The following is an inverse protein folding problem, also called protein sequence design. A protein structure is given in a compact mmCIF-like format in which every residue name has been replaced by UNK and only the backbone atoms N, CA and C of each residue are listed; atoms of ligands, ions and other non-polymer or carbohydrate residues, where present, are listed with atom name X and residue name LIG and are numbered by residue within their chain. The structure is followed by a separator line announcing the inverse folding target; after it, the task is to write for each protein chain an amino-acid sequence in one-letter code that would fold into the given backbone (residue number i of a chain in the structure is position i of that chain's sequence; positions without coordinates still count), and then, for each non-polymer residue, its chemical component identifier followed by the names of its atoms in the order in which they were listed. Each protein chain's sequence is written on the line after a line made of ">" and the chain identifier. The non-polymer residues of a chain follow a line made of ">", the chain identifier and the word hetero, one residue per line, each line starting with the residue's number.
data_IF_708984470743
#
_entry.id   IF_708984470743
#
_cell.length_a   1.000
_cell.length_b   1.000
_cell.length_c   1.000
_cell.angle_alpha   90.00
_cell.angle_beta   90.00
_cell.angle_gamma   90.00
#
_symmetry.space_group_name_H-M   'P 1'
#
loop_
_entity.id
_entity.type
_entity.pdbx_description
1 polymer ?
#
# COMPACT_ATOMS: atom_id res chain seq x y z
N UNK A 1 14.16 2.89 3.92
CA UNK A 1 12.44 3.21 5.12
C UNK A 1 12.82 4.33 5.95
N UNK A 2 12.07 5.12 5.95
CA UNK A 2 11.91 6.82 7.04
C UNK A 2 11.44 6.07 8.17
N UNK A 3 11.98 6.04 9.36
CA UNK A 3 11.28 6.00 10.32
C UNK A 3 11.25 7.03 10.99
N UNK A 4 9.85 8.27 11.49
CA UNK A 4 9.92 9.48 12.05
C UNK A 4 9.31 8.85 13.35
N UNK A 5 10.07 9.67 14.59
CA UNK A 5 9.03 9.31 15.98
C UNK A 5 7.90 10.48 15.46
N UNK A 6 7.56 11.47 15.21
CA UNK A 6 6.56 12.20 15.00
C UNK A 6 5.83 11.88 14.72
N UNK A 7 5.94 10.96 13.49
CA UNK A 7 4.86 10.59 12.31
C UNK A 7 4.44 8.95 13.16
N UNK A 8 5.41 8.32 14.13
CA UNK A 8 5.06 7.05 14.56
C UNK A 8 3.43 7.38 15.23
N UNK A 9 4.12 8.65 16.10
CA UNK A 9 3.02 8.80 17.16
C UNK A 9 1.70 9.28 16.82
N UNK A 10 1.59 10.06 15.64
CA UNK A 10 0.68 10.23 14.59
C UNK A 10 -0.31 8.81 14.43
N UNK A 11 0.02 7.74 14.08
CA UNK A 11 0.06 6.62 13.21
C UNK A 11 -0.53 6.29 14.16
N UNK A 12 0.21 6.13 15.54
CA UNK A 12 -0.69 5.46 16.57
C UNK A 12 -2.30 5.81 17.24
N UNK A 13 -2.03 7.06 17.09
CA UNK A 13 -3.31 7.43 17.86
C UNK A 13 -4.63 8.19 16.47
N UNK A 14 -4.02 7.19 14.79
CA UNK A 14 -5.16 7.66 14.01
C UNK A 14 -5.14 9.40 14.12
N UNK A 15 -4.14 9.91 14.26
CA UNK A 15 -4.30 11.77 13.49
C UNK A 15 -4.11 11.63 12.23
N UNK A 16 -3.85 10.84 11.55
CA UNK A 16 -3.61 10.70 10.30
C UNK A 16 -4.90 10.29 9.54
N UNK A 17 -5.83 11.25 9.11
CA UNK A 17 -7.18 10.03 8.45
C UNK A 17 -6.74 9.83 6.79
N UNK A 18 -7.31 8.63 6.62
CA UNK A 18 -7.17 7.62 5.30
C UNK A 18 -7.64 8.88 4.05
N UNK A 19 -6.91 8.75 3.19
CA UNK A 19 -7.73 9.49 2.43
C UNK A 19 -7.97 8.90 1.13
N UNK A 20 -7.15 7.63 0.57
CA UNK A 20 -8.07 6.87 -0.29
C UNK A 20 -7.57 5.61 0.17
N UNK A 21 -8.47 4.91 -0.23
CA UNK A 21 -8.71 3.03 -0.05
C UNK A 21 -8.61 2.60 -1.54
N UNK A 22 -7.49 1.83 -1.75
CA UNK A 22 -7.55 0.96 -2.92
C UNK A 22 -7.11 -0.34 -2.84
N UNK A 23 -8.03 -1.05 -3.77
CA UNK A 23 -8.17 -2.17 -3.09
C UNK A 23 -7.83 -3.02 -4.36
N UNK A 24 -6.86 -3.85 -4.53
CA UNK A 24 -6.08 -4.51 -5.95
C UNK A 24 -6.80 -5.89 -6.14
N UNK A 25 -8.09 -6.37 -5.30
CA UNK A 25 -8.87 -7.25 -5.65
C UNK A 25 -9.02 -7.22 -7.29
N UNK A 26 -8.80 -8.58 -7.57
CA UNK A 26 -9.44 -8.72 -9.48
C UNK A 26 -8.06 -8.05 -10.02
N UNK A 27 -7.42 -7.53 -9.96
CA UNK A 27 -6.36 -6.71 -10.67
C UNK A 27 -4.87 -7.80 -10.61
N UNK A 28 -4.69 -7.70 -12.33
CA UNK A 28 -3.53 -8.79 -12.42
C UNK A 28 -2.05 -7.73 -11.84
N UNK A 29 -0.99 -8.35 -11.67
CA UNK A 29 -0.27 -7.57 -11.25
C UNK A 29 0.43 -5.93 -11.81
N UNK A 30 0.24 -6.60 -13.34
CA UNK A 30 0.99 -4.94 -14.37
C UNK A 30 -0.54 -3.84 -14.00
N UNK A 31 -1.86 -4.44 -13.54
CA UNK A 31 -2.95 -3.43 -13.38
C UNK A 31 -2.70 -3.17 -12.11
N UNK A 32 -2.42 -3.95 -10.97
CA UNK A 32 -1.95 -3.09 -9.56
C UNK A 32 -0.83 -2.17 -9.38
N UNK A 33 0.18 -2.91 -10.54
CA UNK A 33 1.55 -1.67 -10.10
C UNK A 33 1.03 -0.33 -10.79
N UNK A 34 0.15 -0.42 -11.78
CA UNK A 34 -0.17 0.72 -13.07
C UNK A 34 -1.10 1.57 -11.64
N UNK A 35 -1.76 1.04 -11.33
CA UNK A 35 -2.74 1.49 -9.99
C UNK A 35 -1.99 2.36 -8.77
N UNK A 36 -1.34 1.55 -8.30
CA UNK A 36 -0.15 1.97 -7.62
C UNK A 36 0.73 3.16 -8.09
N UNK A 37 1.45 3.32 -8.97
CA UNK A 37 1.75 4.22 -9.17
C UNK A 37 1.16 5.79 -9.53
N UNK A 38 0.36 5.48 -10.24
CA UNK A 38 -0.57 6.87 -10.66
C UNK A 38 -1.31 7.41 -9.30
N UNK A 39 -1.65 6.40 -8.47
CA UNK A 39 -2.11 6.86 -7.19
C UNK A 39 -1.32 8.08 -6.46
N UNK A 40 -0.27 7.09 -6.56
CA UNK A 40 0.64 7.73 -5.68
C UNK A 40 1.06 8.88 -5.92
N UNK A 41 1.07 9.47 -7.55
CA UNK A 41 1.48 10.52 -7.89
C UNK A 41 0.59 11.30 -8.12
N UNK A 42 -0.74 11.22 -8.26
CA UNK A 42 -2.06 11.69 -8.33
C UNK A 42 -2.31 12.53 -6.85
N UNK A 43 -2.28 11.33 -5.84
CA UNK A 43 -2.26 11.60 -4.60
C UNK A 43 -1.54 12.92 -4.34
N UNK A 44 -0.29 12.55 -4.34
CA UNK A 44 1.10 13.44 -3.96
C UNK A 44 0.71 14.91 -4.78
N UNK A 45 0.12 15.10 -6.11
CA UNK A 45 -0.27 16.25 -6.61
C UNK A 45 -1.26 17.19 -5.73
N UNK A 46 -1.95 16.05 -5.29
CA UNK A 46 -2.93 16.95 -4.52
C UNK A 46 -2.47 17.21 -3.21
N UNK A 47 -1.86 17.07 -2.55
CA UNK A 47 -1.20 16.80 -1.19
C UNK A 47 -2.06 15.90 -0.35
N UNK A 48 -2.28 14.50 -0.75
CA UNK A 48 -3.21 13.86 0.35
C UNK A 48 -2.23 12.89 0.82
N UNK A 49 -2.37 12.66 1.96
CA UNK A 49 -1.29 12.50 2.72
C UNK A 49 -1.44 10.84 3.48
N UNK A 50 -2.71 10.13 2.87
CA UNK A 50 -1.80 8.52 3.24
C UNK A 50 -3.04 8.01 2.74
N UNK A 51 -2.86 6.73 2.20
CA UNK A 51 -3.64 5.89 1.20
C UNK A 51 -3.60 4.78 1.63
N UNK A 52 -4.67 4.07 2.02
CA UNK A 52 -4.66 2.61 2.57
C UNK A 52 -4.77 1.65 1.09
N UNK A 53 -3.82 0.79 1.06
CA UNK A 53 -3.86 0.08 0.03
C UNK A 53 -3.99 -1.56 0.34
N UNK A 54 -5.11 -2.23 -0.49
CA UNK A 54 -5.37 -3.86 0.17
C UNK A 54 -4.34 -4.42 -0.78
N UNK A 55 -3.78 -5.38 -0.84
CA UNK A 55 -2.81 -6.08 -1.52
C UNK A 55 -3.77 -7.60 -1.22
N UNK A 56 -4.12 -8.14 -0.41
CA UNK A 56 -4.93 -9.37 -0.37
C UNK A 56 -2.93 -9.92 0.05
N UNK A 57 -3.76 -11.31 1.56
CA UNK A 57 -2.79 -11.63 2.18
C UNK A 57 -1.82 -12.37 1.49
N UNK A 58 -1.83 -12.96 0.30
CA UNK A 58 -0.86 -13.45 -0.71
C UNK A 58 -0.33 -15.15 -0.80
N UNK A 59 -0.15 -14.99 0.94
CA UNK A 59 -0.34 -16.65 1.32
C UNK A 59 -1.24 -17.46 2.07
N UNK A 60 -2.06 -17.10 2.46
CA UNK A 60 -3.38 -17.42 2.69
C UNK A 60 -4.06 -18.53 1.81
N UNK A 61 -3.65 -19.53 1.59
CA UNK A 61 -4.09 -20.33 0.46
C UNK A 61 -4.90 -21.35 1.36
N UNK A 62 -6.29 -21.79 0.73
CA UNK A 62 -6.52 -23.00 1.05
C UNK A 62 -6.49 -23.88 0.71
N UNK A 63 -6.12 -25.52 1.00
CA UNK A 63 -5.43 -26.41 0.59
C UNK A 63 -6.04 -26.54 -1.05
N UNK A 64 -7.37 -26.64 -0.65
CA UNK A 64 -8.57 -26.66 -1.53
C UNK A 64 -8.94 -25.71 -2.85
N UNK A 65 -7.88 -24.71 -2.23
CA UNK A 65 -7.61 -23.40 -3.57
C UNK A 65 -6.86 -24.49 -4.96
N UNK A 66 -7.37 -24.22 -5.85
CA UNK A 66 -6.81 -24.85 -7.13
C UNK A 66 -6.55 -23.72 -8.09
N UNK A 67 -7.00 -22.52 -7.92
CA UNK A 67 -6.40 -21.54 -8.87
C UNK A 67 -5.23 -21.08 -8.32
N UNK A 68 -4.06 -22.12 -8.84
CA UNK A 68 -2.73 -20.97 -8.87
C UNK A 68 -2.55 -20.04 -9.29
N UNK A 69 -3.20 -19.62 -10.76
CA UNK A 69 -2.76 -18.40 -11.08
C UNK A 69 -3.42 -17.30 -9.97
N UNK A 70 -4.61 -17.49 -9.27
CA UNK A 70 -5.20 -16.72 -8.24
C UNK A 70 -4.10 -16.29 -6.98
N UNK A 71 -3.55 -17.70 -6.24
CA UNK A 71 -2.65 -17.54 -5.81
C UNK A 71 -1.31 -16.70 -6.15
N UNK A 72 -1.06 -16.71 -7.21
CA UNK A 72 0.24 -16.42 -7.60
C UNK A 72 -0.39 -14.61 -7.79
N UNK A 73 -1.29 -14.35 -8.27
CA UNK A 73 -1.94 -12.83 -8.16
C UNK A 73 -1.37 -12.43 -6.51
N UNK A 74 -2.24 -12.97 -5.65
CA UNK A 74 -2.24 -12.28 -4.21
C UNK A 74 -1.14 -12.17 -3.91
N UNK A 75 0.08 -12.94 -4.33
CA UNK A 75 1.22 -14.09 -3.53
C UNK A 75 2.16 -12.42 -4.20
N UNK A 76 2.13 -12.11 -5.55
CA UNK A 76 2.68 -11.57 -6.38
C UNK A 76 2.79 -9.96 -5.47
N UNK A 77 1.24 -9.64 -5.70
CA UNK A 77 1.17 -7.87 -5.32
C UNK A 77 1.71 -7.84 -4.27
N UNK A 78 1.52 -8.74 -3.04
CA UNK A 78 1.91 -8.28 -1.67
C UNK A 78 3.20 -8.50 -2.30
N UNK A 79 4.01 -9.68 -2.77
CA UNK A 79 5.83 -9.38 -2.43
C UNK A 79 6.23 -8.43 -3.01
N UNK A 80 5.50 -7.74 -4.34
CA UNK A 80 5.97 -6.67 -5.12
C UNK A 80 5.52 -5.34 -4.62
N UNK A 81 4.65 -5.75 -3.79
CA UNK A 81 4.07 -3.82 -2.90
C UNK A 81 5.69 -2.85 -2.57
N UNK A 82 6.11 -3.62 -1.48
CA UNK A 82 7.33 -3.00 -1.19
C UNK A 82 8.72 -2.35 -2.24
N UNK A 83 8.67 -3.18 -3.24
CA UNK A 83 9.35 -2.86 -4.35
C UNK A 83 9.25 -1.67 -4.97
N UNK A 84 7.63 -2.07 -5.42
CA UNK A 84 6.96 -0.28 -6.12
C UNK A 84 7.12 0.71 -4.91
N UNK A 85 7.03 0.38 -3.61
CA UNK A 85 7.23 2.11 -2.40
C UNK A 85 8.98 2.48 -2.85
N UNK A 86 9.45 1.36 -2.98
CA UNK A 86 11.28 1.99 -2.78
C UNK A 86 11.53 2.46 -4.43
N UNK A 87 10.63 2.31 -5.44
CA UNK A 87 10.85 2.18 -6.90
C UNK A 87 11.37 3.85 -7.06
N UNK A 88 12.35 4.76 -8.04
CA UNK A 88 12.54 5.98 -8.23
C UNK A 88 11.72 6.49 -8.51
N UNK A 89 10.44 6.36 -9.04
CA UNK A 89 9.22 7.20 -9.48
C UNK A 89 8.52 7.25 -8.39
N UNK A 90 8.32 7.08 -7.05
CA UNK A 90 7.63 7.32 -5.90
C UNK A 90 8.35 7.66 -4.91
N UNK A 91 9.72 6.86 -4.52
CA UNK A 91 10.06 6.49 -3.35
C UNK A 91 10.16 8.17 -2.86
N UNK A 92 10.72 9.28 -3.50
CA UNK A 92 10.81 10.50 -2.57
C UNK A 92 9.29 11.10 -2.23
N UNK A 93 8.63 10.51 -2.80
CA UNK A 93 7.37 11.00 -2.40
C UNK A 93 6.84 10.34 -0.98
N UNK A 94 7.23 8.95 -0.89
CA UNK A 94 6.57 8.40 0.02
C UNK A 94 7.05 8.41 1.46
N UNK A 95 6.39 8.91 2.51
CA UNK A 95 7.29 9.27 4.06
C UNK A 95 7.56 8.12 5.05
N UNK A 96 6.52 7.14 4.79
CA UNK A 96 6.46 6.35 5.32
C UNK A 96 5.45 4.90 4.67
N UNK A 97 5.54 3.77 5.02
CA UNK A 97 4.77 2.49 5.18
C UNK A 97 4.61 1.67 6.38
N UNK A 98 3.52 1.75 6.67
CA UNK A 98 3.04 0.58 8.09
C UNK A 98 2.16 -0.33 7.37
N UNK A 99 2.52 -1.32 7.85
CA UNK A 99 1.18 -2.92 7.74
C UNK A 99 0.47 -2.31 8.42
N UNK A 100 -1.08 -2.44 8.03
CA UNK A 100 -2.04 -2.28 8.76
C UNK A 100 -2.57 -3.77 9.57
N UNK A 101 -3.41 -3.20 10.60
CA UNK A 101 -3.61 -3.70 12.15
C UNK A 101 -4.71 -4.82 11.04
N UNK A 102 -5.17 -6.05 12.02
CA UNK A 102 -5.89 -6.78 11.92
C UNK A 102 -7.58 -6.47 11.16
N UNK A 103 -7.96 -5.12 12.09
CA UNK A 103 -8.95 -4.44 12.11
C UNK A 103 -8.66 -4.01 10.63
N UNK A 104 -8.30 -3.68 10.02
CA UNK A 104 -8.28 -2.58 9.39
C UNK A 104 -7.29 -3.56 7.57
N UNK A 105 -6.83 -4.55 7.95
CA UNK A 105 -6.62 -5.76 6.85
C UNK A 105 -5.65 -6.84 6.92
N UNK A 106 -4.93 -6.59 8.27
CA UNK A 106 -4.25 -7.33 8.51
C UNK A 106 -2.84 -7.24 7.52
N UNK A 107 -1.84 -8.55 7.15
CA UNK A 107 -1.02 -9.03 6.46
C UNK A 107 -1.04 -8.04 5.41
N UNK A 108 -2.25 -7.72 4.55
CA UNK A 108 -2.80 -8.05 3.17
C UNK A 108 -3.25 -6.31 2.83
N UNK A 109 -2.52 -5.50 3.89
CA UNK A 109 -3.07 -3.96 3.61
C UNK A 109 -2.23 -3.33 4.32
N UNK A 110 -1.85 -2.32 3.96
CA UNK A 110 -0.49 -1.34 3.93
C UNK A 110 -1.06 0.26 4.03
N UNK A 111 -0.66 1.25 4.62
CA UNK A 111 -1.13 2.28 5.17
C UNK A 111 0.20 2.96 4.44
N UNK A 112 0.28 3.78 3.15
CA UNK A 112 1.30 4.48 2.57
C UNK A 112 1.02 5.96 2.91
N UNK A 113 1.75 6.44 3.72
CA UNK A 113 1.88 7.88 3.78
C UNK A 113 2.95 8.66 3.31
N UNK A 114 2.43 9.64 2.69
CA UNK A 114 3.05 10.84 1.60
C UNK A 114 3.63 11.83 2.56
N UNK A 115 4.90 12.73 1.64
CA UNK A 115 5.22 13.86 2.28
C UNK A 115 4.41 14.63 1.77
N UNK A 116 4.55 15.74 1.93
CA UNK A 116 3.89 16.80 2.12
C UNK A 116 4.57 17.48 0.30
N UNK A 117 3.43 18.22 -0.08
CA UNK A 117 4.01 18.57 -1.81
C UNK A 117 3.82 20.11 -1.24
N UNK A 118 4.97 20.91 -1.20
CA UNK A 118 5.10 21.89 -1.39
C UNK A 118 5.24 23.19 -2.12
N UNK A 119 4.80 22.71 -2.98
CA UNK A 119 4.67 23.35 -4.60
C UNK A 119 3.17 23.64 -4.40
#
# INVERSE_FOLDING_TARGET
>A
MIQKSNINKKLKKNKIPINRKIDFHGCSLNEAKNIFFNTINDSFSRNLRCILFITGKGSTKKENDYSQDTMLYYGKIRNNFLNWVNHNAVQSKILNVQQANTKTGGDGAFFVYLRKNKN
#
